data_IF_062971662668
#
_entry.id   IF_062971662668
#
_cell.length_a   1.000
_cell.length_b   1.000
_cell.length_c   1.000
_cell.angle_alpha   90.00
_cell.angle_beta   90.00
_cell.angle_gamma   90.00
#
_symmetry.space_group_name_H-M   'P 1'
#
loop_
_entity.id
_entity.type
_entity.pdbx_description
1 polymer ?
#
# COMPACT_ATOMS: atom_id res chain seq x y z
N UNK A 1 0.14 14.41 -11.73
CA UNK A 1 0.01 15.24 -10.76
C UNK A 1 1.03 15.01 -9.35
N UNK A 2 2.07 15.88 -9.35
CA UNK A 2 2.64 17.18 -9.76
C UNK A 2 4.55 16.20 -10.17
N UNK A 3 5.48 16.73 -11.19
CA UNK A 3 6.48 16.36 -11.02
C UNK A 3 6.91 18.16 -12.18
N UNK A 4 7.85 18.78 -11.28
CA UNK A 4 8.29 20.12 -11.75
C UNK A 4 9.52 20.44 -11.23
N UNK A 5 10.72 20.75 -11.69
CA UNK A 5 12.01 20.64 -11.53
C UNK A 5 12.46 21.59 -12.37
N UNK A 6 14.13 22.09 -11.74
CA UNK A 6 14.74 23.58 -12.32
C UNK A 6 14.35 24.74 -12.43
N UNK A 7 15.08 25.82 -12.57
CA UNK A 7 16.47 26.15 -11.98
C UNK A 7 16.57 27.44 -11.40
N UNK A 8 17.68 28.07 -11.29
CA UNK A 8 19.46 28.04 -11.55
C UNK A 8 19.69 28.85 -10.85
N UNK A 9 21.48 28.73 -10.11
CA UNK A 9 22.57 28.65 -11.02
C UNK A 9 23.68 29.84 -10.87
N UNK A 10 25.09 29.60 -10.31
CA UNK A 10 25.86 30.21 -10.95
C UNK A 10 27.26 29.38 -10.53
N UNK A 11 28.08 30.04 -11.75
CA UNK A 11 29.37 29.57 -11.25
C UNK A 11 30.83 30.20 -11.17
N UNK A 12 31.52 30.48 -10.74
CA UNK A 12 32.69 31.24 -10.81
C UNK A 12 33.70 30.75 -10.73
N UNK A 13 34.84 30.44 -11.93
CA UNK A 13 36.27 29.68 -11.87
C UNK A 13 37.49 31.35 -11.17
N UNK A 14 38.50 30.41 -11.25
CA UNK A 14 39.67 31.00 -11.16
C UNK A 14 40.71 29.85 -11.48
N UNK A 15 42.17 30.49 -11.85
CA UNK A 15 43.15 29.63 -12.52
C UNK A 15 43.85 29.70 -12.44
N UNK A 16 45.53 29.13 -11.82
CA UNK A 16 46.84 29.46 -12.57
C UNK A 16 47.55 30.89 -11.41
N UNK A 17 48.64 30.85 -11.84
CA UNK A 17 49.63 30.02 -11.69
C UNK A 17 51.02 31.03 -11.14
N UNK A 18 51.99 30.01 -10.76
CA UNK A 18 53.51 30.72 -10.23
C UNK A 18 54.18 29.80 -9.76
N UNK A 19 55.74 29.45 -10.78
CA UNK A 19 56.68 29.27 -10.42
C UNK A 19 57.96 29.74 -9.63
N UNK A 20 58.80 28.43 -8.61
CA UNK A 20 60.18 28.83 -8.06
C UNK A 20 60.65 27.35 -8.31
N UNK A 21 62.28 27.32 -8.68
CA UNK A 21 63.00 26.65 -8.42
C UNK A 21 63.81 27.13 -7.41
N UNK A 22 64.22 26.94 -6.46
CA UNK A 22 65.43 26.10 -6.18
C UNK A 22 66.54 25.43 -4.77
N UNK A 23 67.00 25.13 -4.60
CA UNK A 23 67.99 24.48 -3.59
C UNK A 23 68.20 24.80 -2.17
N UNK A 24 68.16 24.31 -1.38
CA UNK A 24 68.34 24.01 0.17
C UNK A 24 68.61 22.73 0.85
N UNK A 25 70.22 22.22 1.18
CA UNK A 25 70.55 21.07 1.58
C UNK A 25 69.64 21.06 2.97
N UNK A 26 69.56 19.77 3.58
CA UNK A 26 69.48 18.82 4.78
C UNK A 26 68.97 17.71 5.30
N UNK A 27 69.91 17.24 6.04
CA UNK A 27 69.10 15.39 6.03
C UNK A 27 68.13 15.66 7.01
N UNK A 28 66.82 14.90 7.63
CA UNK A 28 66.63 14.65 8.75
C UNK A 28 65.22 13.49 8.02
N UNK A 29 65.75 12.04 8.75
CA UNK A 29 65.61 10.98 8.64
C UNK A 29 63.97 11.07 9.64
N UNK A 30 63.51 10.91 9.13
CA UNK A 30 62.15 11.03 9.90
C UNK A 30 61.18 10.17 9.48
N UNK A 31 61.13 8.70 11.12
CA UNK A 31 60.68 7.77 10.56
C UNK A 31 59.39 8.24 10.31
N UNK A 32 58.94 7.21 9.26
CA UNK A 32 57.05 7.10 8.99
C UNK A 32 56.74 6.44 10.00
N UNK A 33 56.30 6.67 10.52
CA UNK A 33 55.09 5.47 11.88
C UNK A 33 53.91 5.72 11.16
N UNK A 34 53.92 4.30 10.01
CA UNK A 34 52.91 4.28 9.28
C UNK A 34 51.30 4.18 10.62
N UNK A 35 50.77 4.71 10.66
CA UNK A 35 49.55 4.90 11.67
C UNK A 35 48.50 4.39 10.72
N UNK A 36 48.10 2.96 10.67
CA UNK A 36 47.06 2.05 10.14
C UNK A 36 45.97 2.81 10.72
N UNK A 37 45.21 3.87 9.76
CA UNK A 37 43.90 4.35 10.15
C UNK A 37 43.16 2.69 9.16
N UNK A 38 42.49 2.15 10.55
CA UNK A 38 41.38 1.43 10.44
C UNK A 38 40.35 2.27 10.02
N UNK A 39 40.72 2.10 8.70
CA UNK A 39 38.79 2.19 8.02
C UNK A 39 38.04 1.42 8.96
N UNK A 40 37.36 1.96 9.84
CA UNK A 40 35.81 1.53 10.48
C UNK A 40 35.57 1.73 9.27
N UNK A 41 34.85 0.56 8.40
CA UNK A 41 33.62 0.06 7.31
C UNK A 41 32.37 0.11 8.53
N UNK A 42 31.48 1.41 8.35
CA UNK A 42 30.27 1.66 9.11
C UNK A 42 29.83 0.78 8.16
N UNK A 43 29.18 -0.58 7.90
CA UNK A 43 28.35 -1.51 7.50
C UNK A 43 27.14 -0.54 8.02
N UNK A 44 26.56 -0.06 6.64
CA UNK A 44 25.06 1.10 6.65
C UNK A 44 24.44 -0.81 6.91
N UNK A 45 23.59 -0.38 8.23
CA UNK A 45 22.53 -1.81 9.18
C UNK A 45 21.41 -1.44 7.34
N UNK A 46 21.24 -2.43 7.26
CA UNK A 46 19.86 -2.53 6.30
C UNK A 46 18.84 -1.66 7.07
N UNK A 47 18.08 -0.82 5.90
CA UNK A 47 17.26 -0.02 6.25
C UNK A 47 15.80 -0.54 6.54
N UNK A 48 15.25 -0.37 7.46
CA UNK A 48 14.32 -1.13 8.14
C UNK A 48 12.84 -0.53 7.19
N UNK A 49 12.22 -1.49 7.01
CA UNK A 49 10.96 -1.77 6.65
C UNK A 49 9.58 -1.36 7.55
N UNK A 50 8.83 -0.69 7.61
CA UNK A 50 8.26 -0.03 8.03
C UNK A 50 9.08 1.28 8.52
N UNK A 51 8.46 2.27 8.95
CA UNK A 51 10.06 3.59 9.27
C UNK A 51 10.06 3.12 10.81
N UNK A 52 11.75 3.03 10.61
CA UNK A 52 11.85 2.45 12.54
C UNK A 52 11.95 1.23 12.67
N UNK A 53 11.17 0.16 11.78
CA UNK A 53 10.82 -1.26 12.15
C UNK A 53 12.06 -2.50 12.48
N UNK A 54 12.33 -3.47 13.22
CA UNK A 54 13.11 -4.62 12.43
C UNK A 54 12.71 -5.94 12.33
N UNK A 55 13.68 -5.75 10.96
CA UNK A 55 13.71 -6.77 9.85
C UNK A 55 13.02 -8.64 10.73
N UNK A 56 12.45 -9.46 10.84
CA UNK A 56 11.99 -9.83 11.03
C UNK A 56 12.72 -11.54 10.52
N UNK A 57 13.65 -12.02 11.46
CA UNK A 57 14.95 -12.87 10.95
C UNK A 57 14.87 -14.18 10.45
N UNK A 58 13.92 -15.14 11.56
CA UNK A 58 13.28 -16.19 11.52
C UNK A 58 12.21 -16.43 10.79
N UNK A 59 11.91 -17.56 10.03
CA UNK A 59 10.85 -18.04 9.20
C UNK A 59 9.74 -18.86 10.03
N UNK A 60 8.59 -18.18 9.84
CA UNK A 60 7.16 -18.67 10.95
C UNK A 60 6.76 -17.84 12.00
N UNK A 61 7.89 -16.79 11.58
CA UNK A 61 7.44 -16.05 13.31
C UNK A 61 6.25 -15.18 12.93
N UNK A 62 5.77 -14.69 11.73
CA UNK A 62 4.64 -14.37 11.21
C UNK A 62 4.28 -14.85 10.18
N UNK A 63 3.95 -15.77 10.18
CA UNK A 63 3.48 -16.82 8.72
C UNK A 63 2.18 -16.80 8.06
N UNK A 64 0.83 -15.70 8.98
CA UNK A 64 -0.08 -15.51 8.21
C UNK A 64 -0.17 -13.95 7.64
N UNK A 65 1.05 -13.41 7.78
CA UNK A 65 1.04 -11.84 7.44
C UNK A 65 0.83 -12.24 5.48
N UNK A 66 0.07 -11.54 4.79
CA UNK A 66 -0.19 -11.71 3.61
C UNK A 66 0.07 -10.34 3.02
N UNK A 67 0.47 -10.12 1.82
CA UNK A 67 0.62 -9.61 0.90
C UNK A 67 0.28 -9.35 -0.28
N UNK A 68 -0.15 -8.44 -1.10
CA UNK A 68 -1.69 -8.08 -2.09
C UNK A 68 -0.54 -7.78 -3.33
N UNK A 69 -0.50 -8.79 -4.57
CA UNK A 69 0.19 -8.81 -6.08
C UNK A 69 -0.71 -8.07 -6.79
N UNK A 70 -0.39 -6.47 -7.00
CA UNK A 70 -1.34 -6.16 -8.60
C UNK A 70 -0.60 -6.80 -9.81
N UNK A 71 -1.56 -8.14 -10.56
CA UNK A 71 -1.00 -8.69 -11.27
C UNK A 71 -0.63 -8.03 -12.68
N UNK A 72 0.07 -8.24 -12.99
CA UNK A 72 1.07 -8.25 -14.15
C UNK A 72 1.84 -6.20 -14.04
N UNK A 73 1.70 -6.00 -12.78
CA UNK A 73 2.01 -4.56 -12.93
C UNK A 73 3.72 -4.44 -12.78
N UNK A 74 4.18 -5.96 -12.73
CA UNK A 74 5.39 -6.16 -12.55
C UNK A 74 5.82 -6.64 -11.56
N UNK A 75 7.55 -6.85 -10.72
CA UNK A 75 8.16 -7.57 -9.71
C UNK A 75 7.52 -6.82 -8.19
N UNK A 76 7.00 -8.21 -7.72
CA UNK A 76 5.97 -8.10 -6.52
C UNK A 76 6.71 -7.28 -5.29
N UNK A 77 8.22 -7.13 -5.04
CA UNK A 77 8.36 -6.16 -3.99
C UNK A 77 8.61 -4.20 -4.80
N UNK A 78 8.37 -4.48 -6.29
CA UNK A 78 7.93 -2.41 -6.36
C UNK A 78 6.70 -2.91 -6.32
N UNK A 79 5.80 -3.23 -6.76
CA UNK A 79 4.33 -3.40 -6.72
C UNK A 79 3.29 -3.79 -6.03
N UNK A 80 3.55 -4.07 -4.79
CA UNK A 80 2.74 -5.01 -4.03
C UNK A 80 2.37 -3.33 -2.67
N UNK A 81 0.74 -3.90 -2.75
CA UNK A 81 0.14 -1.93 -2.41
C UNK A 81 -0.12 -2.20 -1.27
N UNK A 82 -0.90 -3.74 -0.42
CA UNK A 82 -0.99 -3.60 1.09
C UNK A 82 -1.04 -5.28 1.42
N UNK A 83 -1.21 -5.34 2.46
CA UNK A 83 -0.88 -6.53 3.70
C UNK A 83 -2.64 -6.91 4.15
N UNK A 84 -1.77 -7.94 4.88
CA UNK A 84 -3.20 -8.46 5.84
C UNK A 84 -3.22 -9.81 6.67
N UNK A 85 -3.90 -10.29 6.77
CA UNK A 85 -3.95 -11.61 7.94
C UNK A 85 -4.67 -12.73 7.55
N UNK A 86 -4.41 -13.76 7.34
CA UNK A 86 -5.30 -15.05 6.87
C UNK A 86 -6.03 -15.32 8.54
N UNK A 87 -7.33 -15.41 8.65
CA UNK A 87 -7.79 -15.54 9.70
C UNK A 87 -8.93 -16.73 9.98
N UNK A 88 -8.67 -17.26 8.43
CA UNK A 88 -9.48 -18.80 8.36
C UNK A 88 -8.60 -19.42 7.31
N UNK A 89 -8.56 -20.20 7.09
CA UNK A 89 -7.95 -21.32 6.27
C UNK A 89 -8.38 -20.83 4.59
N UNK A 90 -9.15 -20.36 4.28
CA UNK A 90 -9.69 -19.37 3.14
C UNK A 90 -9.92 -18.11 3.05
N UNK A 91 -9.68 -17.49 4.23
CA UNK A 91 -10.13 -15.93 4.61
C UNK A 91 -8.89 -15.58 4.76
N UNK A 92 -8.48 -13.97 3.84
CA UNK A 92 -7.35 -12.75 4.79
C UNK A 92 -8.15 -11.87 4.87
N UNK A 93 -8.19 -10.80 5.71
CA UNK A 93 -8.94 -9.60 6.28
C UNK A 93 -7.84 -8.35 5.82
N UNK A 94 -8.26 -7.84 5.57
CA UNK A 94 -7.14 -6.40 5.30
C UNK A 94 -7.98 -5.21 5.69
N UNK A 95 -7.39 -3.71 5.05
CA UNK A 95 -8.18 -2.71 5.26
C UNK A 95 -9.28 -2.60 4.01
N UNK A 96 -10.02 -2.33 3.93
CA UNK A 96 -11.52 -1.79 2.75
C UNK A 96 -10.87 -0.93 2.20
N UNK A 97 -10.27 -0.05 2.03
CA UNK A 97 -9.20 0.71 1.21
C UNK A 97 -8.41 0.16 0.19
N UNK A 98 -8.19 -1.00 0.50
CA UNK A 98 -6.98 -1.93 -0.48
C UNK A 98 -8.17 -2.53 -1.54
N UNK A 99 -9.18 -3.10 -1.28
CA UNK A 99 -9.55 -3.56 -2.31
C UNK A 99 -11.39 -2.97 -2.41
N UNK A 100 -12.00 -1.92 -2.17
CA UNK A 100 -12.82 -1.16 -2.89
C UNK A 100 -12.31 -0.30 -3.96
N UNK A 101 -12.85 -0.69 -4.91
CA UNK A 101 -12.93 -0.10 -6.33
C UNK A 101 -11.53 -1.13 -6.96
N UNK A 102 -11.07 -1.91 -6.81
CA UNK A 102 -9.95 -2.84 -7.49
C UNK A 102 -10.59 -4.06 -8.24
N UNK A 103 -10.14 -4.28 -9.15
CA UNK A 103 -10.87 -5.24 -9.95
C UNK A 103 -10.21 -6.84 -8.78
N UNK A 104 -11.28 -7.44 -8.57
CA UNK A 104 -10.06 -8.54 -7.90
C UNK A 104 -9.73 -9.60 -8.52
N UNK A 105 -9.80 -9.92 -10.32
CA UNK A 105 -9.35 -10.69 -10.83
C UNK A 105 -7.49 -10.28 -11.41
N UNK A 106 -7.85 -9.11 -10.66
CA UNK A 106 -6.09 -8.53 -10.90
C UNK A 106 -5.47 -8.16 -9.45
N UNK A 107 -5.74 -9.18 -8.41
CA UNK A 107 -5.19 -9.34 -7.41
C UNK A 107 -4.88 -10.68 -7.18
N UNK A 108 -3.32 -11.21 -6.50
CA UNK A 108 -3.19 -12.26 -6.00
C UNK A 108 -2.74 -11.99 -4.72
N UNK A 109 -2.82 -13.10 -3.38
CA UNK A 109 -2.55 -13.03 -2.18
C UNK A 109 -1.65 -13.83 -1.95
N UNK A 110 -0.01 -13.39 -1.64
CA UNK A 110 1.00 -13.73 -1.03
C UNK A 110 1.36 -14.55 0.48
N UNK A 111 0.81 -15.67 1.01
CA UNK A 111 0.98 -15.86 2.43
C UNK A 111 2.55 -16.08 2.76
N UNK A 112 2.89 -15.64 4.18
CA UNK A 112 4.59 -16.39 4.70
C UNK A 112 5.42 -16.18 4.04
N UNK A 113 5.14 -14.85 2.41
CA UNK A 113 6.23 -14.34 2.17
C UNK A 113 7.41 -13.33 2.72
N UNK A 114 8.10 -14.05 2.83
CA UNK A 114 9.37 -13.07 4.22
C UNK A 114 10.17 -12.58 3.03
N UNK A 115 10.73 -12.66 2.03
CA UNK A 115 11.66 -11.76 1.22
C UNK A 115 11.10 -11.90 -0.13
N UNK A 116 10.04 -10.68 -0.43
CA UNK A 116 9.43 -10.66 -1.86
C UNK A 116 10.15 -11.03 -3.28
N UNK A 117 11.34 -10.62 -2.99
CA UNK A 117 11.80 -11.38 -4.66
C UNK A 117 12.75 -12.44 -4.76
N UNK A 118 12.60 -13.29 -3.99
CA UNK A 118 13.04 -14.80 -3.81
C UNK A 118 12.21 -15.65 -3.19
N UNK A 119 11.12 -15.22 -1.83
CA UNK A 119 10.38 -16.02 -1.58
C UNK A 119 9.06 -15.35 -1.29
N UNK A 120 8.11 -15.62 -2.11
CA UNK A 120 6.67 -15.51 -2.66
C UNK A 120 5.71 -16.36 -1.65
N UNK A 121 6.12 -17.09 -0.65
CA UNK A 121 5.80 -17.91 0.14
C UNK A 121 4.14 -18.41 -0.26
N UNK A 122 3.26 -18.56 -0.16
CA UNK A 122 2.10 -19.30 -0.52
C UNK A 122 1.24 -18.89 -1.18
N UNK A 123 0.76 -18.41 -2.40
CA UNK A 123 0.23 -17.90 -3.52
C UNK A 123 -1.45 -18.65 -3.47
N UNK A 124 -2.18 -17.32 -3.87
CA UNK A 124 -3.58 -17.60 -3.90
C UNK A 124 -4.03 -16.53 -4.98
N UNK A 125 -4.94 -17.24 -5.87
CA UNK A 125 -5.51 -15.93 -6.34
C UNK A 125 -6.99 -15.79 -5.64
N UNK A 126 -7.77 -14.64 -5.76
CA UNK A 126 -9.14 -13.94 -5.30
C UNK A 126 -10.52 -14.69 -6.06
N UNK A 127 -10.79 -15.46 -5.09
CA UNK A 127 -12.58 -15.58 -5.56
C UNK A 127 -13.75 -15.05 -5.40
N UNK A 128 -13.55 -13.67 -4.14
CA UNK A 128 -14.33 -13.14 -3.97
C UNK A 128 -13.93 -12.07 -2.85
N UNK A 129 -14.35 -10.43 -2.84
CA UNK A 129 -14.05 -9.71 -1.58
C UNK A 129 -15.77 -9.19 -1.52
N UNK A 130 -15.73 -9.49 0.11
CA UNK A 130 -16.46 -8.54 1.14
C UNK A 130 -15.63 -7.30 1.47
N UNK A 131 -16.37 -6.05 1.44
CA UNK A 131 -16.05 -4.69 2.19
C UNK A 131 -17.52 -4.67 3.10
N UNK A 132 -16.48 -3.94 4.40
CA UNK A 132 -17.88 -3.73 5.49
C UNK A 132 -18.68 -3.14 5.49
N UNK A 133 -19.95 -3.66 5.71
CA UNK A 133 -20.92 -1.80 5.60
C UNK A 133 -20.54 -0.84 6.06
N UNK A 134 -21.12 0.52 5.58
CA UNK A 134 -20.67 1.82 6.16
C UNK A 134 -19.43 1.70 6.14
N UNK A 135 -18.80 1.27 5.02
CA UNK A 135 -17.42 1.85 4.90
C UNK A 135 -17.21 3.02 4.28
N UNK A 136 -16.54 4.18 5.14
CA UNK A 136 -16.43 5.55 4.59
C UNK A 136 -14.71 6.02 4.67
N UNK A 137 -14.33 6.28 3.51
CA UNK A 137 -13.50 7.02 3.49
C UNK A 137 -13.80 9.46 3.56
N UNK A 138 -13.32 9.40 5.03
CA UNK A 138 -13.01 10.33 6.02
C UNK A 138 -11.68 11.75 5.52
N UNK A 139 -12.30 12.13 4.76
CA UNK A 139 -11.14 13.58 4.07
C UNK A 139 -10.68 13.79 5.53
N UNK A 140 -9.48 14.15 5.63
CA UNK A 140 -8.98 15.25 6.24
C UNK A 140 -8.85 17.12 6.31
N UNK A 141 -9.17 17.83 7.24
CA UNK A 141 -9.68 18.77 7.08
C UNK A 141 -8.17 19.55 6.47
N UNK A 142 -7.18 18.97 6.82
CA UNK A 142 -5.27 19.21 6.38
C UNK A 142 -5.59 19.72 4.50
N UNK A 143 -5.74 18.74 3.57
CA UNK A 143 -6.02 18.60 2.76
C UNK A 143 -7.80 17.89 2.04
N UNK A 144 -8.90 18.82 2.48
CA UNK A 144 -10.14 18.02 1.92
C UNK A 144 -10.36 17.94 0.95
N UNK A 145 -9.43 18.02 0.06
CA UNK A 145 -9.67 17.54 -1.95
C UNK A 145 -8.57 16.75 -2.11
N UNK A 146 -7.87 16.04 -1.47
CA UNK A 146 -6.92 14.84 -1.71
C UNK A 146 -7.68 13.65 -0.61
N UNK A 147 -7.84 12.41 -0.94
CA UNK A 147 -7.94 11.29 -0.34
C UNK A 147 -6.70 10.46 -0.07
N UNK A 148 -5.67 11.00 -0.25
CA UNK A 148 -4.16 10.29 0.28
C UNK A 148 -3.89 11.10 1.74
N UNK A 149 -4.58 11.94 1.81
CA UNK A 149 -4.76 12.43 3.22
C UNK A 149 -5.81 12.20 4.11
N UNK A 150 -7.04 11.48 4.10
CA UNK A 150 -7.98 10.81 5.04
C UNK A 150 -7.76 9.66 5.63
N UNK A 151 -8.56 10.05 6.82
CA UNK A 151 -8.84 8.70 7.00
C UNK A 151 -9.45 8.13 7.40
N UNK A 152 -10.40 7.37 8.19
CA UNK A 152 -11.47 6.36 7.06
C UNK A 152 -12.50 5.24 8.47
N UNK A 153 -13.20 5.32 8.36
CA UNK A 153 -14.78 4.47 9.38
C UNK A 153 -14.63 3.08 8.80
N UNK A 154 -14.78 2.21 9.26
CA UNK A 154 -15.55 1.04 8.91
C UNK A 154 -14.44 0.53 8.11
N UNK A 155 -12.91 0.71 7.74
CA UNK A 155 -11.76 0.30 7.24
C UNK A 155 -11.21 -0.94 6.91
N UNK A 156 -12.52 -2.06 7.02
CA UNK A 156 -12.00 -3.27 6.73
C UNK A 156 -12.96 -4.25 5.53
N UNK A 157 -12.36 -5.05 5.40
CA UNK A 157 -12.45 -6.25 4.21
C UNK A 157 -12.38 -7.27 4.60
N UNK A 158 -12.68 -8.95 3.58
CA UNK A 158 -12.47 -10.19 3.95
C UNK A 158 -12.52 -10.59 2.22
N UNK A 159 -11.24 -10.48 2.07
CA UNK A 159 -10.94 -11.46 0.97
C UNK A 159 -10.87 -12.74 1.20
N UNK A 160 -12.03 -13.58 0.25
CA UNK A 160 -11.73 -15.02 0.21
C UNK A 160 -11.28 -16.00 -1.17
N UNK A 161 -10.27 -16.36 -0.40
CA UNK A 161 -8.97 -17.45 -1.64
C UNK A 161 -9.56 -18.02 -2.56
N UNK A 162 -9.33 -18.20 -3.78
CA UNK A 162 -9.73 -19.58 -4.85
C UNK A 162 -10.00 -21.14 -3.97
N UNK A 163 -9.08 -21.57 -2.91
CA UNK A 163 -8.77 -22.39 -2.14
C UNK A 163 -7.84 -22.45 -1.32
N UNK A 164 -8.64 -23.25 0.17
CA UNK A 164 -7.89 -23.18 1.67
C UNK A 164 -6.16 -23.26 1.18
N UNK A 165 -5.65 -22.72 2.30
CA UNK A 165 -4.32 -22.81 2.72
C UNK A 165 -4.20 -23.41 4.02
N UNK A 166 -3.79 -25.06 3.99
CA UNK A 166 -3.52 -25.81 5.18
C UNK A 166 -2.05 -25.72 5.58
N UNK A 167 -0.96 -24.84 4.74
CA UNK A 167 0.40 -25.38 4.96
C UNK A 167 0.92 -23.47 5.67
N UNK A 168 -0.15 -22.96 6.23
CA UNK A 168 0.06 -21.55 7.22
C UNK A 168 -0.87 -21.35 8.07
N UNK A 169 -0.35 -21.55 9.14
CA UNK A 169 -1.44 -21.53 10.94
C UNK A 169 -2.45 -20.15 10.44
N UNK A 170 -3.53 -20.33 10.79
CA UNK A 170 -4.23 -18.74 10.78
C UNK A 170 -4.13 -18.18 12.14
N UNK A 171 -4.67 -16.79 11.91
CA UNK A 171 -4.15 -15.82 13.19
C UNK A 171 -5.36 -15.73 13.67
N UNK A 172 -5.80 -15.94 14.60
CA UNK A 172 -7.15 -15.74 15.90
C UNK A 172 -7.40 -14.62 15.73
N UNK A 173 -8.64 -14.13 15.87
CA UNK A 173 -8.71 -12.57 16.29
C UNK A 173 -9.47 -12.89 17.33
N UNK A 174 -8.69 -11.37 18.50
CA UNK A 174 -9.20 -11.68 19.62
C UNK A 174 -10.32 -10.94 20.15
N UNK A 175 -10.36 -11.78 21.09
CA UNK A 175 -12.46 -11.53 21.59
C UNK A 175 -12.71 -10.03 21.78
N UNK A 176 -11.71 -9.50 22.36
CA UNK A 176 -11.82 -8.11 22.97
C UNK A 176 -10.72 -7.19 22.48
N UNK A 177 -11.21 -5.67 22.05
CA UNK A 177 -10.62 -4.72 21.92
C UNK A 177 -9.28 -4.56 22.74
N UNK A 178 -7.90 -4.87 22.97
CA UNK A 178 -7.14 -4.47 23.83
C UNK A 178 -6.86 -2.81 24.91
N UNK A 179 -7.14 -2.85 25.74
CA UNK A 179 -7.02 -2.44 26.90
C UNK A 179 -5.49 -0.95 26.29
N UNK A 180 -5.60 0.04 26.68
CA UNK A 180 -4.72 1.23 26.73
C UNK A 180 -3.50 0.81 27.45
N UNK A 181 -2.20 0.63 26.94
CA UNK A 181 -0.81 0.38 27.94
C UNK A 181 -0.72 -1.33 27.56
N UNK A 182 -1.61 -1.74 26.27
CA UNK A 182 -1.03 -3.14 25.74
C UNK A 182 -0.30 -2.81 24.81
N UNK A 183 1.38 -3.91 25.42
CA UNK A 183 1.74 -3.65 23.94
C UNK A 183 1.07 -4.90 22.85
N UNK A 184 1.31 -4.45 21.35
CA UNK A 184 0.84 -5.07 19.77
C UNK A 184 2.27 -4.83 19.35
N UNK A 185 2.46 -6.04 18.05
CA UNK A 185 3.36 -5.73 16.91
C UNK A 185 2.15 -5.85 15.89
N UNK A 186 3.42 -4.89 15.11
CA UNK A 186 2.77 -4.42 13.65
C UNK A 186 3.96 -5.45 12.30
N UNK A 187 3.09 -6.08 11.65
CA UNK A 187 4.18 -6.48 10.76
C UNK A 187 3.50 -6.40 9.20
N UNK A 188 4.82 -5.30 8.50
CA UNK A 188 4.39 -5.37 7.28
C UNK A 188 5.70 -5.37 5.78
N UNK A 189 5.56 -4.85 4.67
CA UNK A 189 6.35 -4.94 3.73
C UNK A 189 6.61 -3.27 3.12
N UNK A 190 5.70 -2.70 3.53
CA UNK A 190 5.66 -1.27 2.70
C UNK A 190 6.94 -0.11 2.45
N UNK A 191 6.74 0.89 2.73
CA UNK A 191 8.01 1.57 2.38
C UNK A 191 8.72 1.67 3.94
N UNK A 192 10.31 2.31 3.67
CA UNK A 192 11.17 2.61 4.61
C UNK A 192 10.66 4.05 5.27
N UNK A 193 9.82 4.73 4.92
CA UNK A 193 9.75 6.20 5.14
C UNK A 193 10.77 7.34 4.67
N UNK A 194 11.95 6.61 3.93
CA UNK A 194 13.19 7.42 3.32
C UNK A 194 12.76 8.37 2.20
N UNK A 195 13.21 9.26 2.25
CA UNK A 195 12.59 10.53 1.05
C UNK A 195 13.78 9.70 0.08
N UNK A 196 13.66 8.78 -0.39
CA UNK A 196 14.91 8.61 -1.67
C UNK A 196 13.55 8.47 -2.91
N UNK A 197 14.75 8.56 -4.31
CA UNK A 197 13.64 8.27 -5.41
C UNK A 197 12.93 6.91 -5.51
N UNK A 198 11.77 6.84 -6.05
CA UNK A 198 10.94 5.73 -6.02
C UNK A 198 11.57 4.17 -6.91
N UNK A 199 12.80 4.23 -7.30
CA UNK A 199 13.80 3.76 -8.03
C UNK A 199 14.61 3.15 -7.23
N UNK A 200 15.21 3.54 -6.03
CA UNK A 200 16.01 3.48 -5.07
C UNK A 200 15.62 1.85 -4.59
N UNK A 201 16.37 1.09 -4.48
CA UNK A 201 16.59 0.19 -3.77
C UNK A 201 15.92 0.03 -2.02
N UNK A 202 16.56 1.17 -1.19
CA UNK A 202 15.80 1.72 -0.12
C UNK A 202 14.72 2.63 0.32
N UNK A 203 13.68 2.54 -0.94
CA UNK A 203 12.00 3.37 -1.15
C UNK A 203 11.33 1.96 -0.42
N UNK A 204 11.44 0.72 -1.01
CA UNK A 204 11.08 -0.48 -0.68
C UNK A 204 12.02 -1.16 -0.21
N UNK A 205 11.32 -2.41 0.57
CA UNK A 205 11.79 -3.54 1.44
C UNK A 205 11.48 -4.78 0.98
N UNK A 206 12.53 -5.37 0.33
CA UNK A 206 12.17 -6.85 0.46
C UNK A 206 11.96 -7.61 1.52
N UNK A 207 12.42 -7.24 2.54
CA UNK A 207 12.13 -8.21 3.86
C UNK A 207 11.05 -7.57 4.73
N UNK A 208 10.17 -8.87 5.38
CA UNK A 208 9.07 -8.49 6.14
C UNK A 208 9.52 -8.17 7.39
N UNK A 209 8.92 -7.15 8.28
CA UNK A 209 9.39 -6.44 9.38
C UNK A 209 8.50 -6.67 10.50
N UNK A 210 8.95 -6.28 11.84
CA UNK A 210 8.14 -6.14 12.81
C UNK A 210 8.22 -4.47 13.73
N UNK A 211 7.38 -3.74 14.12
CA UNK A 211 7.67 -2.52 14.89
C UNK A 211 6.53 -3.11 16.18
N UNK A 212 7.04 -3.00 17.46
CA UNK A 212 6.23 -3.13 18.50
C UNK A 212 5.68 -1.41 19.32
N UNK A 213 4.56 -1.47 19.39
CA UNK A 213 3.94 -0.25 19.74
C UNK A 213 2.93 -0.84 21.14
N UNK A 214 2.29 0.17 21.51
CA UNK A 214 2.12 0.20 22.46
C UNK A 214 0.15 0.82 22.55
N UNK A 215 -0.70 -0.20 22.55
CA UNK A 215 -1.93 0.84 22.17
C UNK A 215 -2.11 1.80 23.14
N UNK A 216 -3.11 3.21 22.83
CA UNK A 216 -3.07 4.09 23.41
C UNK A 216 -4.74 4.53 23.47
N UNK A 217 -4.96 5.42 24.23
CA UNK A 217 -6.34 5.63 24.86
C UNK A 217 -6.81 6.49 23.73
N UNK A 218 -8.47 6.04 23.47
CA UNK A 218 -9.15 6.91 22.18
C UNK A 218 -9.17 8.42 22.38
N UNK A 219 -9.10 8.96 23.68
CA UNK A 219 -8.90 10.37 23.45
C UNK A 219 -7.44 11.35 22.96
N UNK A 220 -6.65 10.00 23.28
CA UNK A 220 -4.91 10.18 22.91
C UNK A 220 -4.42 10.15 21.17
N UNK A 221 -5.60 9.14 20.69
CA UNK A 221 -5.88 9.14 19.24
C UNK A 221 -6.54 10.08 18.44
N UNK A 222 -7.43 10.55 19.27
CA UNK A 222 -8.57 11.69 18.09
C UNK A 222 -7.50 12.90 19.03
N UNK A 223 -6.83 12.98 19.72
CA UNK A 223 -6.18 14.65 19.96
C UNK A 223 -5.03 14.69 19.07
N UNK A 224 -4.29 13.63 18.88
CA UNK A 224 -3.25 13.51 17.83
C UNK A 224 -3.41 13.57 16.07
N UNK A 225 -4.64 12.81 15.76
CA UNK A 225 -4.76 13.22 14.33
C UNK A 225 -5.73 14.03 14.39
N UNK A 226 -5.97 15.57 12.95
CA UNK A 226 -6.59 16.34 12.81
C UNK A 226 -7.74 15.64 11.70
N UNK A 227 -7.74 14.60 11.79
CA UNK A 227 -8.83 14.04 10.95
C UNK A 227 -10.13 13.13 11.92
N UNK A 228 -11.12 12.90 11.53
CA UNK A 228 -11.68 11.69 12.32
C UNK A 228 -11.47 10.51 12.97
N UNK A 229 -11.13 10.34 14.20
CA UNK A 229 -11.19 8.83 14.88
C UNK A 229 -12.45 8.15 15.03
N UNK A 230 -12.79 7.21 14.23
CA UNK A 230 -14.04 6.84 14.52
C UNK A 230 -13.88 5.40 15.96
N UNK A 231 -14.15 5.88 17.15
CA UNK A 231 -14.12 5.16 18.21
C UNK A 231 -14.69 3.45 17.98
N UNK A 232 -15.74 3.37 17.50
CA UNK A 232 -16.33 2.30 17.27
C UNK A 232 -15.83 1.02 16.21
N UNK A 233 -14.87 2.04 15.12
CA UNK A 233 -14.11 1.17 14.10
C UNK A 233 -12.74 0.79 14.28
N UNK A 234 -12.30 2.16 14.86
CA UNK A 234 -10.45 2.33 14.50
C UNK A 234 -10.27 2.20 16.22
N UNK A 235 -8.85 1.49 16.49
CA UNK A 235 -8.45 1.16 17.32
C UNK A 235 -6.64 2.30 17.29
N UNK A 236 -6.07 2.86 17.98
CA UNK A 236 -5.04 3.45 17.47
C UNK A 236 -3.50 2.58 18.69
N UNK A 237 -2.55 2.33 18.25
CA UNK A 237 -1.26 2.03 18.47
C UNK A 237 0.09 3.11 18.32
N UNK A 238 0.90 3.17 19.46
CA UNK A 238 2.19 4.16 18.95
C UNK A 238 3.51 3.59 19.68
N UNK A 239 4.55 3.48 18.94
CA UNK A 239 6.17 3.02 19.44
C UNK A 239 6.36 4.58 19.87
N UNK A 240 6.72 4.50 21.45
CA UNK A 240 7.30 5.56 22.34
C UNK A 240 9.15 5.19 22.01
N UNK A 241 9.55 4.55 21.56
CA UNK A 241 10.80 4.52 21.18
C UNK A 241 11.30 6.00 20.37
N UNK A 242 12.51 6.10 20.27
CA UNK A 242 13.20 7.04 19.79
C UNK A 242 14.18 6.83 18.22
N UNK A 243 14.22 6.86 17.26
CA UNK A 243 12.87 7.27 16.68
C UNK A 243 12.06 5.97 16.32
N UNK A 244 10.95 6.67 16.65
CA UNK A 244 9.73 5.54 16.93
C UNK A 244 9.71 4.43 15.78
N UNK A 245 9.05 3.19 15.53
CA UNK A 245 8.43 2.60 14.81
C UNK A 245 6.83 3.31 14.17
N UNK A 246 6.61 2.86 13.27
CA UNK A 246 5.70 3.77 12.33
C UNK A 246 5.46 2.75 11.13
N UNK A 247 3.91 2.96 10.53
CA UNK A 247 3.52 2.53 9.26
C UNK A 247 3.54 3.53 8.16
N UNK A 248 3.68 3.04 6.95
CA UNK A 248 4.20 4.26 5.97
C UNK A 248 2.91 3.42 4.79
N UNK A 249 2.85 4.17 3.55
CA UNK A 249 2.90 4.08 2.40
C UNK A 249 2.91 2.29 2.07
N UNK A 250 1.80 1.89 1.90
CA UNK A 250 1.39 0.04 1.59
C UNK A 250 1.91 -0.81 2.87
N UNK A 251 2.32 -0.10 3.78
CA UNK A 251 1.94 -1.02 5.25
C UNK A 251 -0.20 -0.84 5.51
N UNK A 252 -0.61 -0.33 4.55
CA UNK A 252 -2.23 -0.55 4.67
C UNK A 252 -2.59 -2.08 4.46
N UNK A 253 -3.56 -2.68 5.35
CA UNK A 253 -4.01 -3.38 5.74
C UNK A 253 -3.01 -4.84 6.33
N UNK A 254 -1.69 -4.20 6.82
CA UNK A 254 -1.29 -5.19 7.52
C UNK A 254 -1.30 -5.26 8.89
N UNK A 255 -1.54 -6.69 9.77
CA UNK A 255 -1.70 -6.86 10.43
C UNK A 255 -1.33 -5.90 12.02
N UNK A 256 -1.71 -5.60 12.86
CA UNK A 256 -1.17 -5.75 14.60
C UNK A 256 -1.87 -6.33 15.28
N UNK A 257 -0.83 -7.25 16.37
CA UNK A 257 -0.69 -8.55 16.64
C UNK A 257 -0.79 -8.33 18.50
N UNK A 258 -1.55 -9.09 18.98
CA UNK A 258 -1.29 -9.17 20.59
C UNK A 258 -0.68 -9.86 20.80
N UNK A 259 0.25 -10.28 21.60
CA UNK A 259 0.75 -11.55 21.72
C UNK A 259 0.84 -11.65 23.46
N UNK A 260 -0.49 -12.71 23.99
CA UNK A 260 -0.94 -12.86 25.42
C UNK A 260 -0.78 -14.55 25.60
N UNK A 261 0.36 -14.85 26.74
CA UNK A 261 0.74 -15.56 27.17
C UNK A 261 1.81 -16.66 26.24
N UNK A 262 1.90 -16.29 24.95
CA UNK A 262 2.54 -16.89 23.40
C UNK A 262 1.67 -17.11 22.52
N UNK A 263 0.21 -16.84 22.96
CA UNK A 263 -0.78 -16.74 21.90
C UNK A 263 -0.67 -15.73 21.33
N UNK A 264 -0.72 -15.63 19.96
CA UNK A 264 -0.72 -14.63 18.99
C UNK A 264 -2.10 -14.07 18.57
N UNK A 265 -2.87 -13.02 18.66
CA UNK A 265 -3.91 -12.60 18.00
C UNK A 265 -4.24 -11.15 17.44
N UNK A 266 -4.76 -11.21 16.44
CA UNK A 266 -5.41 -10.37 15.60
C UNK A 266 -6.31 -9.46 16.05
N UNK A 267 -5.55 -7.53 16.07
CA UNK A 267 -6.20 -6.97 16.95
C UNK A 267 -6.87 -5.43 16.37
N UNK A 268 -5.96 -5.64 14.98
CA UNK A 268 -6.57 -4.25 13.86
C UNK A 268 -5.30 -5.01 12.69
N UNK A 269 -5.72 -4.09 12.00
CA UNK A 269 -5.46 -3.82 9.98
C UNK A 269 -4.93 -2.59 10.21
N UNK A 270 -4.10 -2.53 10.01
CA UNK A 270 -3.59 -0.83 9.54
C UNK A 270 -4.14 -0.09 8.36
N UNK A 271 -4.88 1.22 9.07
CA UNK A 271 -5.76 1.59 7.77
C UNK A 271 -5.50 2.94 7.68
N UNK A 272 -4.46 4.14 8.60
CA UNK A 272 -4.15 4.95 8.33
C UNK A 272 -3.42 5.80 10.14
N UNK A 273 -2.44 6.74 9.58
CA UNK A 273 -1.20 7.32 10.54
C UNK A 273 -1.02 8.80 9.94
N UNK A 274 0.54 9.39 9.87
CA UNK A 274 0.47 10.68 10.00
C UNK A 274 0.37 11.82 8.57
N UNK A 275 -0.18 10.46 7.02
CA UNK A 275 -0.75 11.57 6.05
C UNK A 275 -1.89 12.43 6.44
N UNK A 276 -2.93 11.54 7.41
CA UNK A 276 -4.27 12.34 7.82
C UNK A 276 -3.50 13.77 8.35
N UNK A 277 -2.48 14.14 8.74
CA UNK A 277 -2.04 15.54 9.03
C UNK A 277 -1.21 16.27 8.29
N UNK A 278 -1.18 15.74 6.88
CA UNK A 278 -0.57 15.99 5.75
C UNK A 278 1.17 15.82 5.68
N UNK A 279 1.10 14.69 6.49
CA UNK A 279 2.75 14.70 7.05
C UNK A 279 3.01 13.19 5.86
N UNK A 280 4.46 13.46 6.18
CA UNK A 280 5.25 12.17 5.49
C UNK A 280 5.22 10.94 6.23
N UNK A 281 5.48 9.98 6.19
CA UNK A 281 6.36 9.03 7.05
C UNK A 281 7.30 9.64 7.74
N UNK A 282 7.66 9.08 9.14
CA UNK A 282 9.00 9.34 9.55
C UNK A 282 8.34 10.16 10.93
N UNK A 283 7.59 11.01 10.51
CA UNK A 283 6.97 11.89 12.02
C UNK A 283 6.30 11.30 12.88
N UNK A 284 6.33 11.16 14.24
CA UNK A 284 5.93 10.31 15.11
C UNK A 284 4.55 10.92 15.34
N UNK A 285 3.29 10.06 15.48
CA UNK A 285 2.29 9.99 14.66
C UNK A 285 1.87 8.39 15.78
N UNK A 286 0.55 8.54 16.26
CA UNK A 286 -0.12 7.42 16.21
C UNK A 286 -0.48 6.77 15.07
N UNK A 287 -0.68 5.17 14.91
CA UNK A 287 -0.96 4.61 13.77
C UNK A 287 -2.13 3.79 14.15
N UNK A 288 -3.34 4.01 13.38
CA UNK A 288 -4.39 3.76 13.62
C UNK A 288 -5.07 2.63 12.69
N UNK A 289 -5.40 1.59 13.29
CA UNK A 289 -5.89 0.48 13.02
C UNK A 289 -7.64 0.31 12.88
N UNK A 290 -8.03 -0.17 11.77
CA UNK A 290 -9.57 -0.94 11.95
C UNK A 290 -9.07 -2.05 12.92
N UNK A 291 -10.33 -1.94 13.82
CA UNK A 291 -10.32 -2.69 14.41
C UNK A 291 -10.98 -3.74 14.27
N UNK A 292 -10.13 -5.22 14.63
CA UNK A 292 -11.14 -6.31 13.91
C UNK A 292 -11.88 -7.22 15.07
N UNK A 293 -11.52 -6.34 15.65
CA UNK A 293 -12.19 -6.87 17.03
C UNK A 293 -13.87 -6.70 17.31
N UNK A 294 -14.56 -5.37 16.86
CA UNK A 294 -15.50 -5.24 16.56
C UNK A 294 -16.14 -5.51 15.17
N UNK A 295 -15.42 -6.05 14.83
CA UNK A 295 -16.25 -6.58 13.55
C UNK A 295 -15.99 -8.34 13.67
N UNK A 296 -15.78 -9.11 14.15
CA UNK A 296 -15.23 -9.89 14.42
C UNK A 296 -16.27 -11.26 14.05
N UNK A 297 -17.27 -11.40 14.49
CA UNK A 297 -18.80 -11.97 13.80
C UNK A 297 -19.03 -11.80 12.83
N UNK A 298 -18.80 -10.86 11.67
CA UNK A 298 -18.82 -10.75 10.46
C UNK A 298 -17.86 -11.43 9.85
N UNK A 299 -16.58 -10.57 10.35
CA UNK A 299 -15.09 -11.14 9.32
C UNK A 299 -15.49 -12.75 9.56
N UNK A 300 -15.63 -13.54 10.18
CA UNK A 300 -15.28 -15.09 10.27
C UNK A 300 -16.72 -15.30 10.33
N UNK A 301 -18.27 -14.65 9.85
CA UNK A 301 -19.63 -15.08 9.52
C UNK A 301 -19.65 -15.51 7.99
N UNK A 302 -21.50 -16.19 7.31
CA UNK A 302 -21.17 -15.82 6.25
C UNK A 302 -21.10 -14.80 5.69
N UNK A 303 -20.54 -14.56 4.58
CA UNK A 303 -20.61 -13.19 3.71
C UNK A 303 -21.86 -13.63 2.81
N UNK A 304 -22.63 -12.72 3.04
CA UNK A 304 -24.20 -12.86 1.94
C UNK A 304 -23.68 -11.78 1.32
N UNK A 305 -22.90 -10.58 1.04
CA UNK A 305 -22.86 -9.40 0.63
C UNK A 305 -21.30 -9.40 -0.18
N UNK A 306 -21.38 -9.50 -1.32
CA UNK A 306 -20.02 -9.99 -1.69
C UNK A 306 -19.87 -8.91 -2.96
N UNK A 307 -18.95 -7.84 -3.15
CA UNK A 307 -18.59 -6.85 -4.33
C UNK A 307 -18.91 -8.07 -5.71
N UNK A 308 -19.32 -6.88 -6.67
CA UNK A 308 -19.28 -7.57 -8.24
C UNK A 308 -17.93 -8.10 -8.10
N UNK A 309 -17.74 -9.27 -9.21
CA UNK A 309 -17.37 -9.40 -9.98
C UNK A 309 -16.93 -9.92 -11.47
N UNK A 310 -16.10 -9.38 -12.00
CA UNK A 310 -15.98 -9.48 -13.49
C UNK A 310 -15.99 -10.78 -14.16
N UNK A 311 -16.88 -11.18 -14.99
CA UNK A 311 -16.43 -12.54 -15.72
C UNK A 311 -15.32 -12.43 -16.65
N UNK A 312 -15.27 -11.13 -17.12
CA UNK A 312 -13.69 -10.58 -18.87
C UNK A 312 -14.04 -9.34 -18.60
N UNK A 313 -13.03 -8.69 -19.16
CA UNK A 313 -12.88 -7.27 -19.14
C UNK A 313 -13.57 -7.05 -19.85
N UNK A 314 -13.99 -5.58 -19.87
CA UNK A 314 -15.30 -4.60 -21.00
C UNK A 314 -14.31 -4.36 -22.55
N UNK A 315 -15.12 -4.57 -23.47
CA UNK A 315 -14.03 -4.41 -24.21
C UNK A 315 -15.01 -3.44 -25.51
N UNK A 316 -13.87 -2.46 -26.00
CA UNK A 316 -14.02 -1.51 -27.08
C UNK A 316 -14.08 -2.04 -28.42
N UNK A 317 -15.10 -1.44 -28.98
CA UNK A 317 -15.42 -1.70 -30.42
C UNK A 317 -15.40 0.14 -30.97
N UNK A 318 -15.14 -0.01 -32.06
CA UNK A 318 -14.69 0.69 -33.20
C UNK A 318 -15.53 1.02 -34.29
N UNK A 319 -16.96 2.07 -34.42
CA UNK A 319 -17.66 2.13 -35.38
C UNK A 319 -18.17 3.30 -35.34
N UNK A 320 -18.39 3.99 -36.77
CA UNK A 320 -19.49 5.82 -36.79
C UNK A 320 -18.66 6.52 -36.05
N UNK A 321 -17.28 6.92 -36.66
CA UNK A 321 -16.31 7.76 -35.77
C UNK A 321 -16.14 7.95 -34.32
N UNK A 322 -16.48 7.01 -33.71
CA UNK A 322 -16.35 6.61 -32.39
C UNK A 322 -16.31 5.25 -31.80
N UNK A 323 -15.39 5.73 -30.19
CA UNK A 323 -15.21 4.19 -30.08
C UNK A 323 -16.18 4.00 -28.99
N UNK A 324 -16.78 2.35 -28.36
CA UNK A 324 -17.78 2.22 -27.94
C UNK A 324 -17.49 0.84 -27.24
N UNK A 325 -17.71 1.23 -25.59
CA UNK A 325 -17.38 -0.05 -24.51
C UNK A 325 -18.65 -0.59 -24.32
N UNK A 326 -18.48 -1.95 -24.15
CA UNK A 326 -19.54 -3.31 -23.34
C UNK A 326 -18.60 -3.02 -22.51
N UNK A 327 -19.72 -2.90 -21.39
CA UNK A 327 -19.16 -3.52 -19.65
C UNK A 327 -19.55 -4.94 -19.86
N UNK A 328 -18.38 -5.93 -19.09
CA UNK A 328 -18.52 -6.74 -18.82
C UNK A 328 -19.78 -7.82 -18.20
N UNK A 329 -19.87 -9.10 -18.48
CA UNK A 329 -20.80 -9.81 -17.65
C UNK A 329 -20.76 -10.32 -16.09
N UNK A 330 -21.34 -10.40 -15.12
CA UNK A 330 -20.97 -10.51 -13.91
C UNK A 330 -20.66 -12.15 -13.37
N UNK A 331 -19.72 -12.78 -13.01
CA UNK A 331 -19.33 -14.12 -11.86
C UNK A 331 -20.41 -13.73 -10.83
N UNK A 332 -21.42 -14.69 -10.45
CA UNK A 332 -22.19 -14.72 -9.95
C UNK A 332 -22.05 -15.82 -8.78
N UNK A 333 -21.02 -17.34 -9.14
CA UNK A 333 -20.78 -17.58 -8.41
C UNK A 333 -19.51 -16.54 -7.43
N UNK A 334 -19.04 -16.02 -7.63
CA UNK A 334 -17.24 -14.81 -7.31
C UNK A 334 -17.74 -13.99 -6.51
N UNK A 335 -19.13 -13.02 -7.73
CA UNK A 335 -19.33 -12.17 -7.01
C UNK A 335 -20.93 -12.53 -6.63
N UNK A 336 -21.34 -11.16 -6.61
CA UNK A 336 -22.72 -10.47 -6.74
C UNK A 336 -22.92 -9.77 -7.72
N UNK A 337 -24.42 -9.51 -8.43
CA UNK A 337 -24.41 -8.56 -9.63
C UNK A 337 -24.30 -7.19 -8.53
N UNK A 338 -23.95 -6.20 -9.74
CA UNK A 338 -23.96 -4.62 -8.90
C UNK A 338 -25.37 -4.44 -9.12
N UNK A 339 -25.98 -3.47 -8.44
CA UNK A 339 -26.85 -2.06 -8.42
C UNK A 339 -26.77 -1.55 -9.06
N UNK A 340 -25.33 -0.45 -9.23
CA UNK A 340 -24.82 0.41 -9.77
C UNK A 340 -24.02 0.13 -10.84
N UNK A 341 -24.13 0.18 -12.36
CA UNK A 341 -22.97 0.30 -13.20
C UNK A 341 -22.63 1.28 -14.00
N UNK A 342 -21.72 2.45 -14.03
CA UNK A 342 -21.36 3.07 -14.77
C UNK A 342 -20.24 3.25 -15.24
N UNK A 343 -19.77 3.98 -16.53
CA UNK A 343 -18.77 4.05 -17.85
C UNK A 343 -18.12 5.25 -17.99
N UNK A 344 -16.84 5.15 -17.80
CA UNK A 344 -16.24 6.36 -18.01
C UNK A 344 -15.43 6.17 -18.99
N UNK A 345 -14.34 6.65 -19.96
CA UNK A 345 -12.82 6.82 -20.61
C UNK A 345 -11.94 6.70 -19.63
N UNK A 346 -11.07 6.85 -20.05
CA UNK A 346 -9.20 7.16 -19.30
C UNK A 346 -8.50 7.20 -20.34
N UNK A 347 -7.34 8.15 -20.67
CA UNK A 347 -5.86 8.21 -20.93
C UNK A 347 -5.69 6.93 -20.03
N UNK A 348 -4.62 5.97 -21.00
CA UNK A 348 -3.87 5.47 -19.57
C UNK A 348 -2.00 5.43 -20.15
N UNK A 349 -1.51 5.25 -19.38
CA UNK A 349 -0.12 6.37 -19.35
C UNK A 349 0.66 5.06 -18.01
N UNK A 350 1.87 5.45 -17.93
CA UNK A 350 2.50 4.43 -16.88
C UNK A 350 3.71 5.18 -16.20
N UNK A 351 3.38 5.05 -14.97
CA UNK A 351 4.66 5.94 -14.24
C UNK A 351 5.76 4.86 -13.36
N UNK A 352 6.72 4.18 -13.92
CA UNK A 352 7.66 3.58 -13.69
C UNK A 352 6.57 2.17 -13.90
N UNK A 353 6.78 0.91 -12.90
CA UNK A 353 5.86 0.05 -13.05
C UNK A 353 3.90 0.08 -13.05
N UNK A 354 3.98 1.57 -12.46
CA UNK A 354 2.18 1.78 -11.90
C UNK A 354 1.52 1.84 -14.26
N UNK A 355 0.53 1.35 -13.71
CA UNK A 355 -0.37 2.30 -14.95
C UNK A 355 -1.20 3.16 -13.96
N UNK A 356 -1.17 4.27 -14.81
CA UNK A 356 -1.97 5.12 -14.33
C UNK A 356 -2.78 5.72 -15.29
N UNK A 357 -4.41 5.76 -14.90
CA UNK A 357 -5.46 6.10 -15.66
C UNK A 357 -5.64 7.51 -15.16
N UNK A 358 -5.83 8.64 -16.01
CA UNK A 358 -5.85 9.80 -16.47
C UNK A 358 -7.52 9.91 -16.96
N UNK A 359 -8.77 10.17 -15.93
CA UNK A 359 -10.18 10.41 -16.64
C UNK A 359 -10.33 11.53 -17.86
N UNK A 360 -11.01 11.08 -18.82
CA UNK A 360 -11.62 12.23 -19.98
C UNK A 360 -12.32 13.14 -19.51
N UNK A 361 -12.09 13.80 -19.65
CA UNK A 361 -13.39 14.60 -19.33
C UNK A 361 -14.63 14.96 -19.58
N UNK A 362 -15.67 15.26 -19.08
CA UNK A 362 -17.27 14.54 -19.46
C UNK A 362 -17.26 13.04 -20.43
N UNK A 363 -16.17 12.31 -20.67
CA UNK A 363 -16.48 10.89 -21.42
C UNK A 363 -17.23 9.79 -20.16
N UNK A 364 -18.37 10.47 -19.99
CA UNK A 364 -19.18 9.88 -18.48
C UNK A 364 -20.49 8.92 -19.68
N UNK A 365 -19.94 7.93 -20.22
CA UNK A 365 -20.86 7.05 -20.88
C UNK A 365 -20.09 5.98 -21.87
N UNK A 366 -21.08 5.28 -22.49
CA UNK A 366 -20.97 4.21 -23.22
C UNK A 366 -19.75 4.21 -24.32
N UNK A 367 -20.01 5.56 -25.18
CA UNK A 367 -19.53 5.90 -26.56
C UNK A 367 -18.57 7.44 -26.34
N UNK A 368 -17.79 6.96 -26.76
CA UNK A 368 -16.32 8.15 -27.12
C UNK A 368 -16.12 8.77 -28.35
N UNK A 369 -16.48 10.09 -28.72
CA UNK A 369 -16.11 10.43 -29.97
C UNK A 369 -14.87 10.30 -30.40
N UNK A 370 -14.10 10.08 -31.65
CA UNK A 370 -12.56 9.74 -32.03
C UNK A 370 -12.00 11.48 -32.08
N UNK A 371 -12.82 12.14 -32.05
CA UNK A 371 -12.43 13.45 -32.44
C UNK A 371 -12.04 14.15 -30.51
N UNK A 372 -12.62 13.45 -29.98
CA UNK A 372 -12.72 14.30 -28.25
C UNK A 372 -11.40 12.71 -28.10
N UNK A 373 -11.44 12.04 -28.31
CA UNK A 373 -10.43 10.76 -27.75
C UNK A 373 -8.51 10.98 -28.26
N UNK A 374 -8.87 12.38 -29.34
CA UNK A 374 -7.35 12.94 -29.73
C UNK A 374 -7.02 13.71 -28.93
N UNK A 375 -7.47 14.24 -27.80
CA UNK A 375 -6.59 15.23 -27.55
C UNK A 375 -6.29 14.73 -25.64
N UNK A 376 -6.20 13.58 -26.08
CA UNK A 376 -6.13 12.48 -24.57
C UNK A 376 -4.46 12.68 -24.20
N UNK A 377 -4.23 12.72 -22.59
CA UNK A 377 -2.90 12.47 -22.66
C UNK A 377 -2.38 10.76 -22.32
N UNK A 378 -1.92 10.54 -23.08
CA UNK A 378 -1.65 8.47 -22.72
C UNK A 378 -1.15 7.83 -24.46
N UNK A 379 -0.99 6.81 -24.09
CA UNK A 379 -0.15 6.18 -24.90
C UNK A 379 -1.67 5.33 -25.89
N UNK A 380 -2.65 5.30 -24.88
CA UNK A 380 -3.59 4.17 -24.99
C UNK A 380 -5.24 5.05 -24.40
N UNK A 381 -5.90 4.70 -24.91
CA UNK A 381 -7.66 5.18 -24.38
C UNK A 381 -7.92 3.58 -23.71
N UNK A 382 -8.84 3.97 -22.87
CA UNK A 382 -9.37 2.55 -22.16
C UNK A 382 -10.83 2.65 -21.70
N UNK A 383 -11.68 2.26 -21.70
CA UNK A 383 -12.92 2.57 -21.44
C UNK A 383 -12.93 1.63 -20.05
N UNK A 384 -13.36 2.46 -18.59
CA UNK A 384 -13.67 2.34 -17.55
C UNK A 384 -14.89 2.08 -16.82
N UNK A 385 -14.88 0.87 -16.08
CA UNK A 385 -16.72 0.49 -15.95
C UNK A 385 -16.33 -0.07 -14.21
N UNK A 386 -16.94 1.02 -13.83
CA UNK A 386 -17.21 1.24 -11.74
C UNK A 386 -18.59 0.71 -11.93
N UNK A 387 -18.62 -0.55 -10.89
CA UNK A 387 -19.32 -1.29 -10.34
C UNK A 387 -20.03 -1.19 -8.83
N UNK A 388 -21.15 -1.21 -8.16
CA UNK A 388 -21.34 -1.15 -6.66
C UNK A 388 -22.57 -2.05 -5.92
N UNK A 389 -22.22 -2.75 -5.55
CA UNK A 389 -23.21 -3.60 -4.97
C UNK A 389 -23.37 -3.07 -2.97
N UNK A 390 -23.69 -3.52 -2.28
CA UNK A 390 -23.62 -3.56 -0.89
C UNK A 390 -22.44 -4.37 -0.48
N UNK A 391 -22.12 -5.53 -1.27
CA UNK A 391 -20.43 -5.94 -0.94
C UNK A 391 -19.05 -5.08 -0.97
N UNK A 392 -19.25 -4.31 -1.62
CA UNK A 392 -18.01 -2.88 -2.33
C UNK A 392 -18.29 -2.41 -3.84
N UNK A 393 -17.79 -1.56 -3.96
CA UNK A 393 -17.25 -1.03 -5.21
C UNK A 393 -15.96 -2.07 -6.02
N UNK A 394 -16.40 -2.39 -7.50
CA UNK A 394 -14.81 -2.50 -8.36
C UNK A 394 -14.71 -1.85 -9.65
N UNK A 395 -12.91 -1.08 -9.95
CA UNK A 395 -13.04 -0.38 -10.99
C UNK A 395 -12.82 -1.67 -12.38
N UNK A 396 -13.00 -1.96 -12.84
CA UNK A 396 -12.80 -2.34 -14.23
C UNK A 396 -12.34 -1.73 -15.51
N UNK A 397 -10.95 -2.04 -16.36
CA UNK A 397 -11.32 -1.38 -17.83
C UNK A 397 -10.76 -2.35 -18.60
N UNK A 398 -10.47 -2.13 -19.84
CA UNK A 398 -10.73 -2.61 -21.13
C UNK A 398 -8.57 -3.05 -21.19
N UNK A 399 -9.05 -3.64 -22.36
CA UNK A 399 -7.12 -3.73 -22.70
C UNK A 399 -7.41 -2.22 -23.60
N UNK A 400 -5.94 -1.54 -23.88
CA UNK A 400 -6.15 -0.66 -24.22
C UNK A 400 -5.77 -0.64 -25.65
N UNK A 401 -6.68 0.74 -26.13
CA UNK A 401 -6.57 1.43 -27.91
C UNK A 401 -5.72 2.44 -28.11
N UNK A 402 -4.93 2.35 -29.44
CA UNK A 402 -4.44 3.19 -29.83
C UNK A 402 -5.32 3.88 -30.96
N UNK A 403 -5.86 5.56 -30.60
CA UNK A 403 -5.88 6.35 -31.55
C UNK A 403 -4.74 6.35 -32.86
N UNK A 404 -5.01 6.04 -33.94
CA UNK A 404 -4.22 6.42 -34.61
C UNK A 404 -4.31 8.38 -35.19
N UNK A 405 -3.69 9.03 -34.93
CA UNK A 405 -3.76 9.95 -35.17
C UNK A 405 -4.05 10.39 -36.86
#
# INVERSE_FOLDING_TARGET
>A
MIDKLHGNGNAARASRAGTALSLGRGAVRIACAATMAAAVFASAAPAPAMVNGLPVPEAGTAPWVATFEPVGAGPLVQTAGCGGALITPDRVVTAAHCVDGVDPSRLRVHLDARVLSRDPGVVREVRSVAVVPEFEIVRSPVAAGSDDTAAARNDLAVVVLDRPVTEVPVLPIAADRPAAGTPVSFFAHGNTGKPVPFDDPEYRNDVLHRGDLTVISQSDCAAATPALVDEPSVMCARDFATPPAMGCWRDSGSPAVSFQRETAALVGVFSFGSETAGQPCALPAPQSFADVTAFRDWVLGPLPERGPYPAARPAITTHEQALHCAAPAWDLERGQAPDEVTIGWSGKSSSGPFTVLTPIPNANGATLPLADAGEVSGDEIVCVVTARNAGGRIEVWSDGVRIAG
#
